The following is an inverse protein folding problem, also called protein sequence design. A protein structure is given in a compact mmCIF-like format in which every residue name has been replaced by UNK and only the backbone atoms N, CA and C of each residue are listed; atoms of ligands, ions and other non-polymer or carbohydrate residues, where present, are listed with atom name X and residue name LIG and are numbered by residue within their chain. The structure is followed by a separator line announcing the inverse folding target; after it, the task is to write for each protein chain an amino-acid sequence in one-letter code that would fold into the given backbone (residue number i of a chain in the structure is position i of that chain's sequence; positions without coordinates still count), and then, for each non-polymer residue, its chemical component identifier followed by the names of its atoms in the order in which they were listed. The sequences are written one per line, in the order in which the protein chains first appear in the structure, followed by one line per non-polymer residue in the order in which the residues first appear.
data_IF_024310559348
#
_entry.id   IF_024310559348
#
_cell.length_a   1.000
_cell.length_b   1.000
_cell.length_c   1.000
_cell.angle_alpha   90.00
_cell.angle_beta   90.00
_cell.angle_gamma   90.00
#
_symmetry.space_group_name_H-M   'P 1'
#
loop_
_entity.id
_entity.type
_entity.pdbx_description
1 polymer ?
#
# COMPACT_ATOMS: atom_id res chain seq x y z
N UNK A 1 -3.31 18.04 1.21
CA UNK A 1 -4.22 17.00 1.82
C UNK A 1 -5.19 16.58 1.40
N UNK A 2 -5.51 15.40 0.66
CA UNK A 2 -6.12 14.35 -0.27
C UNK A 2 -6.96 13.25 0.79
N UNK A 3 -8.22 13.87 1.29
CA UNK A 3 -9.01 12.95 2.28
C UNK A 3 -10.17 11.99 0.94
N UNK A 4 -10.67 11.09 1.98
CA UNK A 4 -11.40 9.81 1.31
C UNK A 4 -10.91 9.41 0.13
N UNK A 5 -9.91 9.10 0.08
CA UNK A 5 -8.93 8.68 -1.40
C UNK A 5 -9.75 7.88 -1.75
N UNK A 6 -10.20 6.71 -0.73
CA UNK A 6 -10.87 5.34 -0.65
C UNK A 6 -12.23 5.35 -1.71
N UNK A 7 -12.75 6.58 -1.36
CA UNK A 7 -14.39 6.91 -1.82
C UNK A 7 -14.50 6.76 -3.80
N UNK A 8 -13.31 7.41 -4.09
CA UNK A 8 -13.36 8.03 -5.39
C UNK A 8 -13.07 6.44 -6.51
N UNK A 9 -13.94 6.87 -7.63
CA UNK A 9 -13.80 5.86 -8.55
C UNK A 9 -12.96 5.26 -9.76
N UNK A 10 -12.18 5.99 -9.06
CA UNK A 10 -10.59 6.51 -10.26
C UNK A 10 -9.45 5.45 -10.11
N UNK A 11 -9.52 4.18 -9.19
CA UNK A 11 -8.96 2.81 -8.37
C UNK A 11 -8.73 2.65 -10.14
N UNK A 12 -7.48 2.54 -10.65
CA UNK A 12 -6.57 1.62 -12.05
C UNK A 12 -6.08 0.08 -11.38
N UNK A 13 -5.95 -0.24 -12.26
CA UNK A 13 -4.94 -1.44 -12.30
C UNK A 13 -3.47 -1.07 -13.30
N UNK A 14 -2.96 -2.11 -12.49
CA UNK A 14 -1.37 -2.22 -13.60
C UNK A 14 -1.39 -3.55 -14.55
N UNK A 15 -2.70 -4.96 -14.07
CA UNK A 15 -2.60 -5.86 -14.54
C UNK A 15 -1.70 -6.89 -13.10
N UNK A 16 -0.03 -7.57 -14.12
CA UNK A 16 0.82 -8.00 -13.52
C UNK A 16 2.06 -6.93 -12.64
N UNK A 17 1.41 -5.68 -12.45
CA UNK A 17 2.78 -4.92 -12.22
C UNK A 17 3.38 -5.23 -10.64
N UNK A 18 2.40 -5.89 -9.81
CA UNK A 18 2.95 -6.35 -8.58
C UNK A 18 3.01 -7.99 -8.71
N UNK A 19 3.34 -8.50 -9.52
CA UNK A 19 3.75 -9.79 -9.61
C UNK A 19 5.69 -9.53 -10.03
N UNK A 20 6.14 -10.96 -9.36
CA UNK A 20 7.62 -10.75 -9.29
C UNK A 20 8.18 -10.63 -11.15
N UNK A 21 9.27 -9.79 -11.48
CA UNK A 21 8.77 -9.04 -12.71
C UNK A 21 8.34 -8.57 -13.41
N UNK A 22 6.96 -7.93 -12.89
CA UNK A 22 5.76 -7.55 -13.03
C UNK A 22 5.51 -8.64 -15.00
N UNK A 23 5.06 -9.86 -14.24
CA UNK A 23 4.88 -10.97 -15.53
C UNK A 23 3.77 -11.80 -14.61
N UNK A 24 3.21 -12.67 -15.46
CA UNK A 24 2.54 -14.08 -14.99
C UNK A 24 0.78 -13.84 -15.03
N UNK A 25 0.42 -14.42 -13.97
CA UNK A 25 -1.46 -14.69 -14.15
C UNK A 25 -1.67 -13.50 -13.28
N UNK A 26 -2.60 -12.59 -13.50
CA UNK A 26 -3.88 -11.75 -12.93
C UNK A 26 -4.92 -12.42 -12.72
N UNK A 27 -5.15 -12.31 -11.00
CA UNK A 27 -6.13 -12.72 -10.63
C UNK A 27 -7.22 -12.16 -10.81
N UNK A 28 -8.46 -13.11 -10.35
CA UNK A 28 -9.93 -12.73 -10.66
C UNK A 28 -9.86 -11.84 -9.93
N UNK A 29 -10.32 -10.50 -9.37
CA UNK A 29 -10.33 -9.63 -8.52
C UNK A 29 -11.78 -8.22 -8.93
N UNK A 30 -11.97 -7.17 -7.92
CA UNK A 30 -12.83 -6.37 -7.75
C UNK A 30 -12.99 -5.38 -6.60
N UNK A 31 -13.66 -4.69 -6.75
CA UNK A 31 -13.54 -3.07 -6.17
C UNK A 31 -14.97 -2.72 -5.90
N UNK A 32 -15.40 -2.44 -4.64
CA UNK A 32 -16.83 -2.20 -4.77
C UNK A 32 -16.53 -1.09 -3.70
N UNK A 33 -17.10 0.00 -4.10
CA UNK A 33 -16.87 1.77 -3.56
C UNK A 33 -17.97 2.16 -2.74
N UNK A 34 -18.16 3.02 -1.72
CA UNK A 34 -19.21 3.57 -1.20
C UNK A 34 -20.08 2.22 -0.06
N UNK A 35 -19.48 1.57 0.14
CA UNK A 35 -20.08 -0.26 0.93
C UNK A 35 -20.35 1.00 2.43
N UNK A 36 -21.72 0.57 2.76
CA UNK A 36 -21.91 1.11 3.82
C UNK A 36 -21.93 0.53 5.34
N UNK A 37 -21.82 -0.70 5.28
CA UNK A 37 -21.56 -1.28 6.30
C UNK A 37 -20.53 -2.68 5.62
N UNK A 38 -19.40 -3.15 6.84
CA UNK A 38 -18.90 -2.64 7.85
C UNK A 38 -17.69 -1.12 7.04
N UNK A 39 -18.00 0.33 7.93
CA UNK A 39 -18.02 1.68 7.44
C UNK A 39 -17.54 2.04 9.14
N UNK A 40 -16.74 3.42 8.80
CA UNK A 40 -16.67 3.97 9.73
C UNK A 40 -17.16 5.15 9.50
N UNK A 41 -17.46 5.97 8.29
CA UNK A 41 -18.10 6.63 7.70
C UNK A 41 -19.31 7.09 6.73
N UNK A 42 -19.54 5.62 6.83
CA UNK A 42 -20.90 5.32 6.17
C UNK A 42 -20.49 5.06 4.59
N UNK A 43 -18.92 5.24 4.11
CA UNK A 43 -18.41 4.86 2.40
C UNK A 43 -17.45 4.19 2.64
N UNK A 44 -17.19 3.14 3.34
CA UNK A 44 -15.97 2.35 3.21
C UNK A 44 -15.57 1.58 1.69
N UNK A 45 -14.54 1.40 1.21
CA UNK A 45 -13.81 0.79 -0.26
C UNK A 45 -13.93 -0.72 0.26
N UNK A 46 -14.47 -1.69 -0.43
CA UNK A 46 -13.47 -3.34 -0.19
C UNK A 46 -13.02 -3.25 -1.48
N UNK A 47 -11.76 -3.91 -1.59
CA UNK A 47 -10.96 -4.99 -2.11
C UNK A 47 -10.75 -5.99 -2.33
N UNK A 48 -10.78 -6.94 -3.22
CA UNK A 48 -11.27 -8.09 -3.23
C UNK A 48 -10.73 -8.84 -4.25
N UNK A 49 -9.47 -9.98 -3.75
CA UNK A 49 -9.09 -11.09 -4.57
C UNK A 49 -9.63 -12.21 -4.52
N UNK A 50 -9.58 -12.85 -5.56
CA UNK A 50 -9.97 -14.40 -6.07
C UNK A 50 -9.38 -15.14 -6.96
N UNK A 51 -7.71 -15.18 -6.53
CA UNK A 51 -7.10 -15.82 -7.32
C UNK A 51 -7.21 -17.34 -7.79
N UNK A 52 -6.77 -17.87 -8.72
CA UNK A 52 -6.95 -19.46 -8.88
C UNK A 52 -5.29 -20.03 -9.44
N UNK A 53 -4.46 -18.84 -9.49
CA UNK A 53 -3.27 -19.72 -8.99
C UNK A 53 -2.08 -19.00 -7.98
N UNK A 54 -1.41 -19.75 -7.10
CA UNK A 54 -1.20 -19.27 -5.90
C UNK A 54 0.01 -18.33 -6.29
N UNK A 55 0.03 -17.92 -5.57
CA UNK A 55 1.39 -16.41 -5.62
C UNK A 55 0.85 -15.03 -6.51
N UNK A 56 -0.54 -14.89 -6.74
CA UNK A 56 -0.73 -13.86 -7.86
C UNK A 56 -1.36 -12.72 -6.85
N UNK A 57 -0.95 -11.83 -7.43
CA UNK A 57 -1.62 -10.83 -6.45
C UNK A 57 -2.52 -9.49 -7.76
N UNK A 58 -3.17 -8.66 -6.80
CA UNK A 58 -3.45 -7.71 -7.89
C UNK A 58 -3.45 -5.89 -6.76
N UNK A 59 -3.07 -5.29 -8.14
CA UNK A 59 -2.32 -3.91 -6.86
C UNK A 59 -3.29 -2.76 -8.04
N UNK A 60 -3.97 -2.20 -7.07
CA UNK A 60 -5.11 -1.34 -7.32
C UNK A 60 -4.51 0.34 -7.17
N UNK A 61 -4.27 1.56 -8.11
CA UNK A 61 -3.76 2.32 -7.33
C UNK A 61 -4.64 3.68 -7.85
N UNK A 62 -4.61 5.28 -7.51
CA UNK A 62 -4.98 6.06 -8.10
C UNK A 62 -4.08 6.87 -8.61
N UNK A 63 -4.36 7.83 -9.26
CA UNK A 63 -3.10 8.94 -10.01
C UNK A 63 -3.88 10.29 -9.45
N UNK A 64 -2.73 10.70 -8.69
CA UNK A 64 -3.62 12.41 -8.10
C UNK A 64 -2.66 13.06 -9.04
N UNK A 65 -2.91 14.53 -8.61
CA UNK A 65 -1.96 15.90 -9.31
C UNK A 65 -1.01 15.63 -8.93
N UNK A 66 0.10 15.74 -10.03
CA UNK A 66 1.47 15.69 -9.28
C UNK A 66 2.34 16.54 -8.82
N UNK A 67 2.37 15.96 -7.54
CA UNK A 67 3.72 17.28 -6.64
C UNK A 67 5.00 17.56 -7.11
N UNK A 68 5.36 18.72 -7.45
CA UNK A 68 6.54 18.50 -8.10
C UNK A 68 7.39 19.48 -6.80
N UNK A 69 7.55 19.31 -5.88
CA UNK A 69 8.61 19.75 -4.85
C UNK A 69 8.75 18.83 -4.32
N UNK A 70 9.92 18.89 -3.37
CA UNK A 70 10.30 17.84 -2.39
C UNK A 70 9.55 17.90 -1.78
N UNK A 71 9.00 16.22 -0.71
CA UNK A 71 8.38 15.59 -0.21
C UNK A 71 8.97 16.12 1.20
N UNK A 72 8.91 17.09 2.28
CA UNK A 72 9.79 17.53 3.71
C UNK A 72 9.30 16.66 4.35
N UNK A 73 7.54 15.94 4.09
CA UNK A 73 6.52 15.15 5.25
C UNK A 73 5.93 14.78 4.41
N UNK A 74 5.56 13.49 4.14
CA UNK A 74 4.36 12.55 3.50
C UNK A 74 3.80 12.02 4.81
N UNK A 75 2.34 12.15 4.81
CA UNK A 75 1.70 10.93 5.32
C UNK A 75 0.61 9.73 5.14
N UNK A 76 0.57 8.59 4.67
CA UNK A 76 -0.38 8.00 4.05
C UNK A 76 -1.29 7.46 5.69
N UNK A 77 -2.48 8.02 5.65
CA UNK A 77 -2.91 7.42 6.96
C UNK A 77 -4.20 6.74 5.86
N UNK A 78 -4.92 5.54 7.26
CA UNK A 78 -6.34 5.05 6.48
C UNK A 78 -7.18 4.23 8.00
N UNK A 79 -8.24 3.59 7.52
CA UNK A 79 -8.29 2.27 8.61
C UNK A 79 -8.44 0.91 7.53
N UNK A 80 -8.02 -0.03 8.22
CA UNK A 80 -8.02 -1.05 7.63
C UNK A 80 -9.41 -2.09 8.15
N UNK A 81 -9.52 -3.05 7.77
CA UNK A 81 -10.72 -4.21 7.94
C UNK A 81 -10.69 -5.06 7.41
N UNK A 82 -10.37 -6.23 8.36
CA UNK A 82 -10.61 -8.18 7.94
C UNK A 82 -11.52 -8.20 8.02
N UNK A 83 -12.44 -8.77 6.74
CA UNK A 83 -13.46 -9.57 7.36
C UNK A 83 -13.19 -11.01 7.82
N UNK A 84 -13.96 -11.59 8.79
CA UNK A 84 -14.43 -12.67 9.42
C UNK A 84 -14.10 -13.59 8.39
N UNK A 85 -13.46 -14.65 8.51
CA UNK A 85 -12.68 -15.94 7.33
C UNK A 85 -11.50 -15.72 6.55
N UNK A 86 -11.39 -14.16 6.24
CA UNK A 86 -10.76 -13.55 5.32
C UNK A 86 -9.19 -13.37 6.36
N UNK A 87 -8.75 -13.80 7.58
CA UNK A 87 -7.70 -13.32 8.39
C UNK A 87 -6.62 -14.30 7.86
N UNK A 88 -6.38 -15.44 7.18
CA UNK A 88 -5.42 -16.46 7.04
C UNK A 88 -4.99 -16.33 5.55
N UNK A 89 -6.28 -15.81 4.58
CA UNK A 89 -5.65 -16.31 2.85
C UNK A 89 -4.98 -15.33 2.62
N UNK A 90 -4.35 -13.94 3.22
CA UNK A 90 -3.30 -13.41 2.39
C UNK A 90 -2.07 -14.00 2.48
N UNK A 91 -1.10 -13.78 1.82
CA UNK A 91 0.26 -14.10 1.24
C UNK A 91 0.68 -12.36 2.09
N UNK A 92 0.37 -11.50 1.63
CA UNK A 92 0.34 -9.79 1.91
C UNK A 92 -0.66 -9.71 1.99
N UNK A 93 -0.67 -7.76 2.79
CA UNK A 93 -1.28 -6.87 1.90
C UNK A 93 -0.48 -5.92 2.13
N UNK A 94 -0.17 -5.01 0.92
CA UNK A 94 0.51 -4.27 0.65
C UNK A 94 -0.39 -2.58 0.18
N UNK A 95 0.82 -1.50 0.72
CA UNK A 95 0.01 -0.26 0.37
C UNK A 95 1.07 0.81 0.60
N UNK A 96 1.16 1.80 -0.55
CA UNK A 96 2.30 2.67 -1.22
C UNK A 96 1.88 4.24 -1.34
N UNK A 97 2.57 5.13 -0.95
CA UNK A 97 2.45 5.96 -1.82
C UNK A 97 3.96 6.42 -3.00
N UNK A 98 3.35 7.09 -4.06
CA UNK A 98 4.88 7.46 -4.97
C UNK A 98 4.84 8.30 -5.33
N UNK A 99 6.13 9.31 -5.63
CA UNK A 99 6.56 10.45 -6.00
C UNK A 99 6.87 10.15 -7.60
N UNK A 100 6.77 10.41 -8.62
CA UNK A 100 8.01 10.77 -9.66
C UNK A 100 8.09 12.44 -9.60
N UNK A 101 9.25 12.77 -9.35
CA UNK A 101 9.83 13.99 -9.87
C UNK A 101 10.80 14.25 -10.73
N UNK A 102 11.03 14.98 -11.63
CA UNK A 102 12.13 14.88 -12.72
C UNK A 102 12.92 13.94 -13.23
N UNK A 103 11.83 12.69 -13.29
CA UNK A 103 12.50 11.72 -13.68
C UNK A 103 12.90 10.41 -12.68
N UNK A 104 12.91 10.99 -11.25
CA UNK A 104 13.28 9.90 -10.50
C UNK A 104 12.40 9.47 -9.39
N UNK A 105 12.37 8.14 -9.11
CA UNK A 105 10.69 7.11 -8.64
C UNK A 105 11.41 7.77 -7.09
N UNK A 106 10.48 7.91 -6.19
CA UNK A 106 10.86 8.00 -4.57
C UNK A 106 9.52 6.75 -4.43
N UNK A 107 9.74 5.84 -4.01
CA UNK A 107 8.56 4.83 -3.38
C UNK A 107 8.93 4.89 -2.45
N UNK A 108 7.49 5.01 -1.49
CA UNK A 108 6.95 5.04 -0.24
C UNK A 108 5.95 3.22 0.38
N UNK A 109 6.59 2.46 -0.09
CA UNK A 109 5.84 1.43 0.25
C UNK A 109 5.99 0.41 1.30
N UNK A 110 5.18 -0.21 1.52
CA UNK A 110 4.69 -1.12 2.91
C UNK A 110 3.93 -2.31 2.15
N UNK A 111 4.77 -3.71 3.10
CA UNK A 111 4.41 -4.92 2.96
C UNK A 111 3.59 -5.87 4.92
N UNK A 112 2.52 -5.78 4.89
CA UNK A 112 2.30 -6.78 5.92
C UNK A 112 2.70 -7.64 5.27
N UNK A 113 3.76 -8.83 5.77
CA UNK A 113 3.85 -10.46 5.10
C UNK A 113 3.22 -11.41 6.05
N UNK A 114 2.25 -11.81 5.95
CA UNK A 114 1.57 -12.53 7.19
C UNK A 114 2.34 -14.18 7.08
N UNK A 115 2.66 -14.85 6.25
CA UNK A 115 3.88 -15.69 6.71
C UNK A 115 4.85 -15.58 7.05
N UNK A 116 5.45 -14.29 7.64
CA UNK A 116 6.86 -14.26 8.17
C UNK A 116 6.39 -13.27 9.54
N UNK A 117 5.22 -12.87 9.67
CA UNK A 117 4.71 -11.88 10.47
C UNK A 117 5.76 -11.17 10.90
N UNK A 118 6.16 -9.77 10.01
CA UNK A 118 7.19 -9.04 9.50
C UNK A 118 6.44 -8.03 8.89
N UNK A 119 6.76 -6.80 9.21
CA UNK A 119 7.31 -5.42 8.14
C UNK A 119 7.90 -5.36 7.02
N UNK A 120 7.71 -5.05 5.79
CA UNK A 120 8.48 -5.10 5.00
C UNK A 120 8.27 -3.44 4.12
N UNK A 121 9.54 -2.83 3.91
CA UNK A 121 9.84 -1.89 2.58
C UNK A 121 10.46 -2.50 1.51
N UNK A 122 9.59 -2.03 0.24
CA UNK A 122 10.28 -2.32 -0.83
C UNK A 122 11.35 -1.36 -1.80
N UNK A 123 12.77 -1.78 -1.41
CA UNK A 123 13.43 -1.17 -1.67
C UNK A 123 13.79 -0.96 -3.50
N UNK A 124 12.62 0.35 -4.41
CA UNK A 124 12.82 0.43 -5.31
C UNK A 124 13.79 0.71 -6.35
N UNK A 125 15.08 1.02 -5.20
CA UNK A 125 16.14 0.93 -6.49
C UNK A 125 16.94 -0.67 -6.82
N UNK A 126 17.01 -1.67 -5.81
CA UNK A 126 17.33 -2.73 -5.89
C UNK A 126 16.44 -3.66 -6.35
N UNK A 127 15.26 -3.48 -6.49
CA UNK A 127 14.12 -4.51 -6.87
C UNK A 127 13.42 -5.64 -5.81
N UNK A 128 13.60 -5.24 -4.50
CA UNK A 128 13.73 -5.94 -3.49
C UNK A 128 12.83 -5.71 -2.13
N UNK A 129 12.14 -6.98 -1.52
CA UNK A 129 11.81 -6.57 -0.16
C UNK A 129 12.74 -6.50 0.99
N UNK A 130 12.34 -5.88 1.88
CA UNK A 130 13.47 -5.19 2.97
C UNK A 130 13.04 -5.58 4.34
N UNK A 131 13.34 -6.59 5.42
CA UNK A 131 12.84 -5.95 6.40
C UNK A 131 12.70 -5.00 7.17
N UNK A 132 11.91 -4.32 7.69
CA UNK A 132 11.43 -3.19 8.60
C UNK A 132 12.04 -3.24 9.74
N UNK A 133 12.14 -4.62 10.42
CA UNK A 133 12.77 -5.16 12.06
C UNK A 133 11.33 -4.51 12.74
N UNK A 134 10.39 -4.66 12.06
CA UNK A 134 8.75 -4.72 13.05
C UNK A 134 8.13 -5.80 12.82
N UNK A 135 7.43 -6.68 14.01
CA UNK A 135 7.10 -7.61 14.01
C UNK A 135 6.00 -7.13 13.23
N UNK A 136 4.96 -8.03 12.54
CA UNK A 136 3.56 -7.34 12.17
C UNK A 136 3.05 -8.87 13.07
N UNK A 137 1.78 -8.51 13.81
CA UNK A 137 0.76 -8.86 14.38
C UNK A 137 -0.45 -8.87 13.57
N UNK A 138 -0.88 -10.44 13.20
CA UNK A 138 -2.19 -10.44 12.13
C UNK A 138 -3.44 -9.52 12.88
N UNK A 139 -4.06 -8.73 11.70
CA UNK A 139 -5.33 -8.32 12.24
C UNK A 139 -6.10 -8.68 12.94
N UNK A 140 -6.72 -8.19 13.70
CA UNK A 140 -7.83 -9.05 14.46
C UNK A 140 -9.36 -8.90 13.30
N UNK A 141 -10.13 -10.29 12.91
CA UNK A 141 -10.52 -9.99 12.20
C UNK A 141 -12.28 -9.49 12.57
N UNK A 142 -12.68 -8.87 11.23
CA UNK A 142 -14.13 -8.31 12.46
C UNK A 142 -13.98 -6.96 13.06
N UNK A 143 -12.77 -6.12 13.09
CA UNK A 143 -12.49 -5.27 13.40
C UNK A 143 -11.91 -3.94 13.01
N UNK A 144 -12.14 -2.51 12.69
CA UNK A 144 -11.01 -1.54 12.22
C UNK A 144 -9.74 -1.41 13.32
N UNK A 145 -9.15 -1.68 12.17
CA UNK A 145 -6.94 -1.02 12.43
C UNK A 145 -6.64 0.17 11.80
N UNK A 146 -6.21 1.03 12.41
CA UNK A 146 -5.94 2.27 11.95
C UNK A 146 -4.40 2.06 11.56
N UNK A 147 -3.91 3.18 10.63
CA UNK A 147 -3.29 2.71 10.22
C UNK A 147 -2.36 4.34 9.71
N UNK A 148 -0.96 4.37 10.12
CA UNK A 148 -0.24 5.93 9.59
C UNK A 148 0.72 5.36 8.98
N UNK A 149 1.40 5.66 8.18
CA UNK A 149 2.68 5.90 7.23
C UNK A 149 3.27 7.35 7.43
N UNK A 150 4.74 7.51 7.77
CA UNK A 150 5.37 8.83 7.55
C UNK A 150 6.49 8.44 6.83
N UNK A 151 6.99 9.28 6.17
CA UNK A 151 7.97 9.76 5.36
C UNK A 151 8.45 10.70 5.02
N UNK A 152 9.56 10.72 4.19
CA UNK A 152 10.21 12.12 3.17
C UNK A 152 11.11 12.21 1.98
N UNK A 153 11.54 12.74 1.46
CA UNK A 153 12.48 12.32 0.41
C UNK A 153 13.53 13.63 0.15
N UNK A 154 15.21 13.75 -0.10
CA UNK A 154 15.81 14.70 -0.35
C UNK A 154 15.91 14.12 -1.90
N UNK A 155 15.87 15.06 -2.68
CA UNK A 155 16.21 15.59 -3.74
C UNK A 155 17.40 15.88 -4.52
N UNK A 156 18.16 16.47 -3.55
CA UNK A 156 19.69 16.52 -3.57
C UNK A 156 20.48 15.00 -3.49
N UNK A 157 20.21 14.42 -2.86
CA UNK A 157 21.20 13.04 -2.71
C UNK A 157 20.11 12.32 -3.27
N UNK A 158 19.01 12.14 -3.79
CA UNK A 158 17.94 11.16 -4.29
C UNK A 158 17.20 10.00 -3.95
N UNK A 159 17.17 10.65 -2.23
CA UNK A 159 16.94 9.59 -1.47
C UNK A 159 15.92 9.50 -0.84
N UNK A 160 15.04 8.34 -0.42
CA UNK A 160 14.04 7.73 0.24
C UNK A 160 13.56 7.20 1.80
N UNK A 161 12.89 8.23 2.52
CA UNK A 161 13.03 7.62 3.76
C UNK A 161 11.35 7.00 4.45
N UNK A 162 11.84 6.36 4.96
CA UNK A 162 10.16 5.54 5.93
C UNK A 162 10.82 5.70 7.13
N UNK A 163 10.17 6.98 7.54
CA UNK A 163 10.06 7.65 9.07
C UNK A 163 9.52 6.83 10.25
N UNK A 164 8.78 6.11 9.57
CA UNK A 164 7.56 5.97 11.26
C UNK A 164 6.93 4.60 10.11
N UNK A 165 6.16 3.37 10.93
CA UNK A 165 4.25 2.87 10.91
C UNK A 165 4.41 3.09 12.52
N UNK A 166 2.62 3.30 12.09
CA UNK A 166 1.72 3.24 13.35
C UNK A 166 0.48 2.30 13.19
N UNK A 167 0.85 1.42 14.11
CA UNK A 167 -0.61 0.53 14.24
C UNK A 167 -1.38 0.72 14.85
N UNK A 168 -2.78 0.83 15.15
CA UNK A 168 -3.66 0.83 16.47
C UNK A 168 -2.60 1.92 17.50
N UNK A 169 -2.37 2.72 16.96
CA UNK A 169 -1.77 3.68 17.82
C UNK A 169 -0.23 3.34 18.73
N UNK A 170 -0.01 2.20 17.97
CA UNK A 170 2.04 1.67 18.53
C UNK A 170 2.46 2.33 17.39
N UNK A 171 2.80 3.22 17.70
CA UNK A 171 4.45 3.91 16.39
C UNK A 171 5.70 3.27 16.67
N UNK A 172 6.24 3.00 15.95
CA UNK A 172 7.52 2.59 15.52
C UNK A 172 8.28 3.15 14.55
N UNK A 173 9.10 3.99 15.12
CA UNK A 173 10.26 5.03 14.69
C UNK A 173 11.22 3.99 13.84
N UNK A 174 11.62 4.06 12.48
CA UNK A 174 12.16 3.36 11.56
C UNK A 174 13.83 4.11 11.24
N UNK A 175 13.66 5.29 10.12
CA UNK A 175 14.77 5.83 9.65
C UNK A 175 15.24 5.11 8.77
N UNK A 176 14.45 4.62 7.94
CA UNK A 176 15.10 3.39 6.83
C UNK A 176 15.22 4.43 5.24
N UNK A 177 16.45 4.05 4.98
CA UNK A 177 16.59 4.87 3.78
C UNK A 177 16.68 3.95 2.59
N UNK A 178 16.96 4.51 1.52
CA UNK A 178 16.42 3.89 0.19
C UNK A 178 17.00 5.02 -0.89
N UNK A 179 17.86 4.73 -1.61
CA UNK A 179 17.91 5.76 -2.95
C UNK A 179 17.12 5.42 -3.90
N UNK A 180 16.19 6.71 -4.35
CA UNK A 180 15.86 6.50 -5.39
C UNK A 180 15.91 6.42 -6.77
N UNK A 181 15.25 5.76 -7.51
CA UNK A 181 15.13 5.21 -9.03
C UNK A 181 15.42 6.58 -10.36
N UNK A 182 15.82 6.52 -11.07
CA UNK A 182 16.12 7.47 -12.44
C UNK A 182 15.15 6.66 -13.30
N UNK A 183 13.70 6.74 -13.46
CA UNK A 183 12.87 6.53 -14.49
C UNK A 183 13.33 7.05 -15.82
N UNK A 184 13.60 8.30 -15.48
CA UNK A 184 13.20 8.68 -16.89
C UNK A 184 11.70 9.47 -16.95
N UNK A 185 10.82 9.08 -16.21
CA UNK A 185 9.30 9.23 -16.55
C UNK A 185 8.69 10.26 -15.64
N UNK A 186 7.37 11.14 -16.61
CA UNK A 186 7.15 12.55 -16.09
C UNK A 186 6.87 12.42 -14.76
N UNK A 187 6.70 13.74 -13.91
CA UNK A 187 6.21 13.45 -12.72
C UNK A 187 4.61 13.06 -12.48
N UNK A 188 4.99 12.23 -11.41
CA UNK A 188 3.40 11.30 -11.22
C UNK A 188 3.44 11.85 -9.33
N UNK A 189 2.17 11.35 -9.11
CA UNK A 189 2.07 11.12 -7.94
C UNK A 189 0.80 10.23 -7.71
N UNK A 190 1.06 9.13 -6.95
CA UNK A 190 0.21 8.17 -6.95
C UNK A 190 0.20 7.47 -5.52
N UNK A 191 -1.55 6.89 -4.74
CA UNK A 191 -1.27 6.11 -3.75
C UNK A 191 -1.39 4.91 -4.18
N UNK A 192 -1.85 3.29 -3.77
CA UNK A 192 -2.06 2.46 -3.74
C UNK A 192 -2.49 1.37 -2.51
N UNK A 193 -2.87 0.22 -3.26
CA UNK A 193 -3.57 -0.85 -2.34
C UNK A 193 -3.27 -2.26 -3.09
N UNK A 194 -2.61 -3.17 -2.74
CA UNK A 194 -2.28 -4.55 -3.43
C UNK A 194 -2.71 -5.72 -2.42
N UNK A 195 -3.17 -6.54 -2.80
CA UNK A 195 -4.00 -7.86 -2.21
C UNK A 195 -2.87 -9.00 -2.51
N UNK A 196 -2.19 -10.06 -2.03
CA UNK A 196 -1.35 -11.13 -2.51
C UNK A 196 -2.20 -12.69 -1.75
N UNK A 197 -2.27 -13.30 -2.76
CA UNK A 197 -2.80 -14.72 -2.64
C UNK A 197 -1.41 -15.40 -2.36
N UNK A 198 -1.86 -16.25 -1.15
CA UNK A 198 -0.67 -17.27 -0.70
C UNK A 198 -0.92 -18.36 -1.56
N UNK A 199 -0.30 -19.73 -0.89
CA UNK A 199 -0.14 -20.99 -1.64
C UNK A 199 -1.37 -22.02 -1.69
N UNK A 200 -2.18 -21.74 -1.05
CA UNK A 200 -3.84 -21.82 -1.09
C UNK A 200 -4.24 -20.10 -1.65
N UNK A 201 -4.26 -20.17 -2.62
CA UNK A 201 -5.11 -19.11 -3.59
C UNK A 201 -6.57 -18.76 -3.33
N UNK A 202 -7.29 -19.14 -1.94
CA UNK A 202 -8.70 -18.79 -0.97
C UNK A 202 -8.94 -17.46 -1.54
N UNK A 203 -9.78 -17.17 -1.77
CA UNK A 203 -10.20 -15.84 -2.29
C UNK A 203 -10.47 -14.77 -0.82
N UNK A 204 -10.64 -13.63 -0.54
CA UNK A 204 -10.37 -13.01 0.51
C UNK A 204 -10.66 -11.58 -0.07
N UNK A 205 -11.07 -10.69 0.69
CA UNK A 205 -11.49 -9.21 0.51
C UNK A 205 -11.01 -8.84 2.01
N UNK A 206 -10.72 -7.36 1.94
CA UNK A 206 -10.02 -6.20 3.11
C UNK A 206 -11.06 -4.82 2.48
N UNK A 207 -11.78 -3.87 3.43
CA UNK A 207 -12.04 -3.00 3.47
C UNK A 207 -11.38 -1.75 4.12
N UNK A 208 -11.21 -0.45 3.22
CA UNK A 208 -10.23 0.47 3.38
C UNK A 208 -11.48 1.49 3.60
N UNK A 209 -11.27 2.66 4.90
CA UNK A 209 -12.02 3.31 4.95
C UNK A 209 -10.83 4.95 5.52
N UNK A 210 -11.51 6.10 5.45
CA UNK A 210 -11.17 7.58 6.20
C UNK A 210 -9.90 7.15 5.34
N UNK A 211 -9.40 6.89 4.31
CA UNK A 211 -8.00 6.99 3.43
C UNK A 211 -7.60 8.85 2.89
N UNK A 212 -6.68 9.35 3.79
CA UNK A 212 -6.13 10.36 3.88
C UNK A 212 -4.69 10.27 3.25
N UNK A 213 -3.80 11.16 2.34
CA UNK A 213 -2.57 11.37 2.04
C UNK A 213 -2.20 12.95 2.49
N UNK A 214 -1.59 13.32 3.61
CA UNK A 214 -0.74 14.79 3.54
C UNK A 214 0.55 14.66 3.64
N UNK A 215 0.89 16.06 3.09
CA UNK A 215 1.79 16.11 2.57
C UNK A 215 2.52 17.63 2.71
N UNK A 216 4.22 18.18 2.82
CA UNK A 216 4.32 19.71 2.41
C UNK A 216 5.75 19.39 1.97
#
# INVERSE_FOLDING_TARGET
MIDNVEDTPNWLTCGACGNDGATGAIAPHSISIGVPSPSEDGRATQFSIAATVPFTNIYWYQQHTPVRDQLSFLMYEFDLYIPVGSENAPQAIEFECQQILNGWVYNYSWQAIYTMNLWRIFNYGAKQWESANVSFQHFTPGTWHHMVAEYHNDVTTHSVFHDALTVDGTRYPLNIRHDAFFSGSNDQFTNAIQLDSNLHPDPYSIMVDKMKITYK
#
